data_IF_571219911249
#
_entry.id   IF_571219911249
#
_cell.length_a   1.000
_cell.length_b   1.000
_cell.length_c   1.000
_cell.angle_alpha   90.00
_cell.angle_beta   90.00
_cell.angle_gamma   90.00
#
_symmetry.space_group_name_H-M   'P 1'
#
loop_
_entity.id
_entity.type
_entity.pdbx_description
1 polymer ?
#
# COMPACT_ATOMS: atom_id res chain seq x y z
N UNK A 1 -23.35 -50.75 -73.14
CA UNK A 1 -23.58 -49.52 -72.70
C UNK A 1 -22.25 -49.54 -72.01
N UNK A 2 -21.60 -48.61 -72.26
CA UNK A 2 -21.18 -47.19 -72.62
C UNK A 2 -21.01 -47.17 -70.80
N UNK A 3 -19.36 -46.75 -70.19
CA UNK A 3 -18.87 -45.75 -70.82
C UNK A 3 -18.76 -44.39 -70.16
N UNK A 4 -17.77 -43.43 -69.54
CA UNK A 4 -17.95 -42.57 -68.97
C UNK A 4 -18.06 -41.22 -69.52
N UNK A 5 -17.85 -40.26 -68.71
CA UNK A 5 -16.77 -39.27 -68.78
C UNK A 5 -17.15 -38.79 -67.11
N UNK A 6 -16.48 -37.87 -66.30
CA UNK A 6 -15.24 -37.72 -66.31
C UNK A 6 -14.53 -36.80 -65.79
N UNK A 7 -13.18 -36.47 -64.96
CA UNK A 7 -12.32 -35.07 -64.47
C UNK A 7 -13.34 -33.91 -63.58
N UNK A 8 -12.69 -33.16 -62.61
CA UNK A 8 -11.57 -32.52 -62.74
C UNK A 8 -10.81 -32.27 -61.39
N UNK A 9 -9.82 -32.25 -61.26
CA UNK A 9 -8.79 -31.75 -59.60
C UNK A 9 -9.33 -30.43 -59.77
N UNK A 10 -9.19 -30.44 -58.22
CA UNK A 10 -8.35 -28.98 -57.54
C UNK A 10 -7.38 -29.34 -56.62
N UNK A 11 -6.31 -28.30 -55.70
CA UNK A 11 -5.73 -28.74 -54.82
C UNK A 11 -5.91 -27.56 -53.79
N UNK A 12 -5.44 -27.77 -52.74
CA UNK A 12 -4.97 -27.11 -51.36
C UNK A 12 -6.19 -27.75 -49.84
N UNK A 13 -5.88 -26.97 -48.90
CA UNK A 13 -4.41 -26.52 -48.58
C UNK A 13 -4.10 -26.68 -47.03
N UNK A 14 -2.67 -27.11 -46.61
CA UNK A 14 -2.48 -27.47 -45.29
C UNK A 14 -2.28 -26.65 -44.46
N UNK A 15 -3.23 -26.17 -43.60
CA UNK A 15 -2.88 -25.61 -41.82
C UNK A 15 -2.77 -23.95 -41.75
N UNK A 16 -3.58 -23.15 -41.79
CA UNK A 16 -3.94 -22.44 -40.91
C UNK A 16 -3.37 -22.32 -39.55
N UNK A 17 -2.03 -22.30 -39.02
CA UNK A 17 -1.88 -21.94 -37.23
C UNK A 17 -2.38 -20.88 -37.25
N UNK A 18 -3.18 -19.88 -36.48
CA UNK A 18 -3.48 -18.89 -36.74
C UNK A 18 -2.83 -17.86 -35.32
N UNK A 19 -1.17 -17.64 -35.98
CA UNK A 19 -0.27 -17.53 -35.00
C UNK A 19 -0.95 -15.40 -34.62
N UNK A 20 -1.25 -15.11 -33.85
CA UNK A 20 -1.86 -13.33 -33.43
C UNK A 20 -0.25 -12.84 -32.68
N UNK A 21 -0.04 -12.74 -33.96
CA UNK A 21 1.01 -11.21 -34.42
C UNK A 21 0.34 -10.06 -33.60
N UNK A 22 0.53 -10.00 -32.15
CA UNK A 22 0.23 -8.73 -31.41
C UNK A 22 1.25 -7.76 -31.95
N UNK A 23 1.05 -6.59 -32.92
CA UNK A 23 1.54 -5.66 -33.12
C UNK A 23 2.46 -4.69 -31.59
N UNK A 24 3.40 -5.59 -31.08
CA UNK A 24 3.89 -4.45 -30.50
C UNK A 24 4.16 -2.85 -31.38
N UNK A 25 3.70 -1.77 -30.52
CA UNK A 25 3.85 -0.44 -31.14
C UNK A 25 5.19 0.07 -30.85
N UNK A 26 5.89 0.92 -32.52
CA UNK A 26 7.00 1.21 -32.53
C UNK A 26 7.79 1.85 -31.13
N UNK A 27 8.83 1.65 -30.00
CA UNK A 27 9.36 1.80 -29.01
C UNK A 27 9.33 3.46 -29.47
N UNK A 28 10.13 3.89 -30.23
CA UNK A 28 10.26 5.20 -30.56
C UNK A 28 9.26 6.81 -30.37
N UNK A 29 7.75 6.51 -30.04
CA UNK A 29 6.87 7.81 -30.22
C UNK A 29 6.45 7.64 -28.68
N UNK A 30 6.51 6.96 -27.33
CA UNK A 30 6.74 7.02 -26.40
C UNK A 30 7.85 7.62 -25.05
N UNK A 31 8.03 8.98 -25.41
CA UNK A 31 9.14 9.24 -24.29
C UNK A 31 8.25 9.36 -22.99
N UNK A 32 7.85 7.75 -22.86
CA UNK A 32 7.12 7.64 -21.39
C UNK A 32 9.22 7.91 -20.47
N UNK A 33 8.73 9.35 -19.31
CA UNK A 33 9.42 8.95 -18.04
C UNK A 33 10.16 7.71 -18.05
N UNK A 34 11.65 7.42 -18.66
CA UNK A 34 12.32 6.16 -18.32
C UNK A 34 12.41 6.70 -16.32
N UNK A 35 11.67 5.19 -15.80
CA UNK A 35 11.21 5.10 -14.33
C UNK A 35 12.87 4.79 -13.96
N UNK A 36 13.62 5.91 -13.20
CA UNK A 36 14.93 5.78 -12.41
C UNK A 36 15.31 4.60 -11.64
N UNK A 37 14.73 3.56 -12.08
CA UNK A 37 15.30 2.22 -12.17
C UNK A 37 16.41 2.06 -12.56
N UNK A 38 17.66 2.92 -12.02
CA UNK A 38 19.14 2.54 -12.20
C UNK A 38 19.51 1.33 -11.51
N UNK A 39 19.57 0.72 -12.85
CA UNK A 39 19.54 -1.30 -12.14
C UNK A 39 20.35 -1.36 -11.22
N UNK A 40 19.83 -1.50 -9.51
CA UNK A 40 20.27 -2.36 -9.13
C UNK A 40 21.23 -3.39 -9.02
N UNK A 41 21.17 -4.07 -10.01
CA UNK A 41 22.09 -5.30 -10.12
C UNK A 41 23.84 -4.54 -9.78
N UNK A 42 23.77 -5.08 -8.49
CA UNK A 42 25.78 -5.17 -8.31
C UNK A 42 26.26 -4.12 -6.61
N UNK A 43 24.36 -3.62 -6.11
CA UNK A 43 24.87 -3.50 -4.79
C UNK A 43 24.39 -4.82 -3.78
N UNK A 44 25.35 -4.48 -2.91
CA UNK A 44 25.19 -5.53 -1.77
C UNK A 44 23.83 -5.88 -1.32
N UNK A 45 23.50 -7.48 -0.83
CA UNK A 45 21.98 -6.70 0.51
C UNK A 45 23.49 -6.47 1.75
N UNK A 46 22.62 -6.23 2.27
CA UNK A 46 23.09 -5.87 3.83
C UNK A 46 23.39 -7.49 4.36
N UNK A 47 24.00 -7.52 5.37
CA UNK A 47 24.30 -8.82 6.00
C UNK A 47 23.68 -9.62 6.63
N UNK A 48 22.61 -8.79 7.46
CA UNK A 48 21.38 -10.16 8.18
C UNK A 48 20.43 -10.28 6.80
N UNK A 49 19.91 -9.70 6.06
CA UNK A 49 19.55 -10.74 4.52
C UNK A 49 20.61 -11.48 3.82
N UNK A 50 21.52 -11.43 3.82
CA UNK A 50 22.70 -12.09 3.14
C UNK A 50 22.97 -13.23 4.01
N UNK A 51 22.96 -13.40 5.04
CA UNK A 51 23.35 -14.70 5.92
C UNK A 51 22.07 -15.93 5.71
N UNK A 52 20.80 -14.55 6.50
CA UNK A 52 19.21 -15.35 6.51
C UNK A 52 19.00 -15.48 5.21
N UNK A 53 19.86 -15.54 3.89
CA UNK A 53 19.18 -15.94 2.57
C UNK A 53 17.91 -14.82 1.93
N UNK A 54 17.48 -13.59 2.62
CA UNK A 54 16.54 -12.80 2.66
C UNK A 54 16.26 -12.03 1.36
N UNK A 55 15.14 -11.81 1.10
CA UNK A 55 15.00 -10.82 -0.09
C UNK A 55 15.66 -9.25 0.78
N UNK A 56 15.93 -8.43 -0.28
CA UNK A 56 16.58 -7.17 0.30
C UNK A 56 16.41 -6.01 -0.69
N UNK A 57 15.92 -4.92 -0.56
CA UNK A 57 15.62 -3.75 -1.43
C UNK A 57 17.01 -2.94 -1.72
N UNK A 58 18.26 -3.23 -0.93
CA UNK A 58 19.02 -2.49 -0.75
C UNK A 58 19.14 -0.84 -0.62
N UNK A 59 18.34 -0.47 0.34
CA UNK A 59 18.07 0.87 0.82
C UNK A 59 18.94 1.10 1.89
N UNK A 60 19.54 2.49 1.69
CA UNK A 60 20.64 2.48 2.70
C UNK A 60 19.86 3.88 3.67
N UNK A 61 20.09 4.18 4.87
CA UNK A 61 21.40 2.85 5.94
C UNK A 61 20.58 1.77 6.15
N UNK A 62 18.72 1.50 6.17
CA UNK A 62 18.35 0.47 6.27
C UNK A 62 17.74 0.20 5.34
N UNK A 63 17.52 -1.17 5.05
CA UNK A 63 16.62 -1.82 3.89
C UNK A 63 15.56 -2.18 4.96
N UNK A 64 14.34 -2.28 3.76
CA UNK A 64 13.00 -2.67 4.84
C UNK A 64 12.84 -3.45 5.12
N UNK A 65 13.42 -4.99 4.86
CA UNK A 65 12.75 -6.01 5.62
C UNK A 65 13.38 -6.00 7.12
N UNK A 66 14.74 -4.88 7.34
CA UNK A 66 15.13 -5.06 8.45
C UNK A 66 14.47 -3.83 9.25
N UNK A 67 14.02 -2.49 8.55
CA UNK A 67 13.30 -1.68 9.29
C UNK A 67 11.85 -2.14 10.29
N UNK A 68 11.35 -3.22 9.47
CA UNK A 68 10.22 -3.77 9.82
C UNK A 68 10.74 -4.92 11.11
N UNK A 69 11.71 -5.47 10.95
CA UNK A 69 12.13 -6.44 12.31
C UNK A 69 13.29 -5.83 13.19
N UNK A 70 12.30 -5.63 14.03
CA UNK A 70 12.82 -4.48 15.52
C UNK A 70 14.02 -5.57 16.30
N UNK A 71 15.14 -4.34 16.35
CA UNK A 71 16.31 -4.81 16.64
C UNK A 71 17.10 -5.70 15.97
N UNK A 72 16.54 -5.17 14.35
CA UNK A 72 18.02 -6.43 13.90
C UNK A 72 19.00 -4.82 13.00
N UNK A 73 20.06 -5.23 13.08
CA UNK A 73 21.32 -4.06 12.89
C UNK A 73 21.01 -4.18 11.34
N UNK A 74 20.95 -3.41 10.50
CA UNK A 74 20.94 -3.09 9.00
C UNK A 74 22.21 -2.84 9.01
N UNK A 75 23.52 -4.22 9.01
CA UNK A 75 24.69 -3.65 8.50
C UNK A 75 25.06 -4.05 6.88
N UNK A 76 25.99 -3.06 6.79
CA UNK A 76 26.39 -3.38 5.04
C UNK A 76 27.79 -3.33 5.00
N UNK A 77 28.40 -4.30 5.32
CA UNK A 77 29.77 -4.74 5.63
C UNK A 77 30.09 -5.02 3.62
N UNK A 78 30.96 -4.16 3.50
CA UNK A 78 31.61 -4.25 1.90
C UNK A 78 32.16 -5.32 1.76
N UNK A 79 31.71 -6.17 0.74
CA UNK A 79 31.84 -7.30 0.16
C UNK A 79 33.80 -6.74 -0.31
N UNK A 80 34.56 -8.10 -0.06
CA UNK A 80 36.13 -7.75 -0.76
C UNK A 80 35.95 -7.22 -2.16
N UNK A 81 37.29 -7.01 -2.66
CA UNK A 81 36.78 -6.18 -4.05
C UNK A 81 36.43 -6.88 -5.18
N UNK A 82 35.69 -6.42 -6.38
CA UNK A 82 35.72 -7.29 -7.29
C UNK A 82 36.54 -8.31 -8.16
N UNK A 83 37.83 -7.25 -7.81
CA UNK A 83 39.37 -8.20 -7.95
C UNK A 83 39.49 -10.02 -7.44
N UNK A 84 38.98 -10.04 -6.47
CA UNK A 84 38.97 -11.69 -6.50
C UNK A 84 38.20 -12.63 -7.09
N UNK A 85 37.39 -11.83 -8.10
CA UNK A 85 37.07 -12.96 -8.77
C UNK A 85 38.19 -13.34 -10.41
N UNK A 86 39.38 -12.68 -10.03
CA UNK A 86 40.33 -12.89 -11.18
C UNK A 86 41.24 -14.48 -10.30
N UNK A 87 41.23 -14.33 -9.07
CA UNK A 87 42.22 -14.80 -8.58
C UNK A 87 41.86 -16.46 -8.44
N UNK A 88 42.55 -17.69 -8.94
CA UNK A 88 42.35 -19.01 -8.36
C UNK A 88 42.05 -19.51 -7.06
N UNK A 89 41.15 -20.84 -7.12
CA UNK A 89 41.33 -21.27 -5.80
C UNK A 89 42.71 -21.83 -5.45
N UNK A 90 43.06 -21.26 -4.03
CA UNK A 90 44.25 -22.04 -3.61
C UNK A 90 44.38 -23.22 -4.13
N UNK A 91 45.61 -24.21 -4.13
CA UNK A 91 46.36 -25.30 -4.45
C UNK A 91 45.22 -26.31 -3.40
N UNK A 92 45.67 -26.10 -2.13
CA UNK A 92 45.17 -27.41 -1.48
C UNK A 92 43.31 -26.89 -1.56
N UNK A 93 42.63 -25.89 -1.84
CA UNK A 93 41.31 -26.01 -2.00
C UNK A 93 40.68 -26.54 -3.17
N UNK A 94 41.57 -26.16 -4.41
CA UNK A 94 41.31 -27.00 -5.67
C UNK A 94 41.64 -28.35 -5.53
N UNK A 95 42.75 -29.25 -4.69
CA UNK A 95 42.82 -30.40 -4.53
C UNK A 95 41.70 -31.29 -3.64
N UNK A 96 41.54 -30.72 -2.47
CA UNK A 96 40.44 -31.04 -1.86
C UNK A 96 39.14 -30.49 -2.55
N UNK A 97 38.69 -30.14 -3.59
CA UNK A 97 37.69 -29.55 -4.43
C UNK A 97 36.79 -28.45 -3.43
N UNK A 98 36.92 -27.96 -2.31
CA UNK A 98 36.66 -27.25 -1.45
C UNK A 98 35.79 -25.66 -2.09
N UNK A 99 35.29 -25.28 -1.60
CA UNK A 99 35.15 -23.58 -2.14
C UNK A 99 36.06 -22.43 -1.35
N UNK A 100 37.15 -22.43 -2.19
CA UNK A 100 37.83 -21.40 -1.54
C UNK A 100 37.47 -19.75 -2.05
N UNK A 101 37.70 -18.88 -0.77
CA UNK A 101 37.22 -17.88 -0.26
C UNK A 101 37.73 -16.73 -1.05
N UNK A 102 39.22 -16.79 -1.31
CA UNK A 102 40.03 -16.36 -2.16
C UNK A 102 40.89 -15.67 -1.50
N UNK A 103 40.82 -15.22 0.37
CA UNK A 103 41.58 -14.27 0.68
C UNK A 103 43.20 -14.70 0.67
N UNK A 104 43.90 -13.48 0.73
CA UNK A 104 45.39 -13.23 0.26
C UNK A 104 46.16 -12.70 1.96
N UNK A 105 46.86 -13.26 2.34
CA UNK A 105 47.92 -14.50 2.10
C UNK A 105 47.36 -15.35 1.85
N UNK A 106 46.70 -16.22 3.11
CA UNK A 106 45.50 -16.81 3.12
C UNK A 106 44.32 -17.03 3.15
N UNK A 107 43.83 -18.33 2.71
CA UNK A 107 42.61 -18.21 2.64
C UNK A 107 41.59 -19.31 4.04
N UNK A 108 40.54 -18.86 4.28
CA UNK A 108 40.00 -19.32 5.51
C UNK A 108 40.01 -20.73 5.91
N UNK A 109 39.93 -21.43 5.24
CA UNK A 109 39.89 -23.11 4.74
C UNK A 109 41.41 -23.59 5.26
N UNK A 110 42.62 -22.92 5.00
CA UNK A 110 43.97 -23.45 5.30
C UNK A 110 44.34 -22.53 6.77
N UNK A 111 43.90 -21.97 6.92
CA UNK A 111 44.18 -20.53 8.33
C UNK A 111 42.90 -21.56 9.64
N UNK A 112 42.17 -22.11 9.13
CA UNK A 112 41.45 -23.13 10.05
C UNK A 112 42.38 -24.85 10.31
N UNK A 113 43.25 -25.01 9.32
CA UNK A 113 44.40 -26.33 9.29
C UNK A 113 45.29 -26.45 9.41
N UNK A 114 45.97 -26.04 10.41
CA UNK A 114 47.05 -25.73 10.46
C UNK A 114 48.62 -26.68 9.86
N UNK A 115 49.54 -25.90 10.22
CA UNK A 115 50.68 -25.99 9.36
C UNK A 115 50.92 -27.05 8.31
N UNK A 116 50.41 -25.77 6.71
CA UNK A 116 49.94 -26.13 5.86
C UNK A 116 49.68 -25.16 4.52
N UNK A 117 50.65 -24.66 3.82
CA UNK A 117 51.18 -23.61 3.04
C UNK A 117 49.90 -23.17 2.03
N UNK A 118 49.10 -21.69 1.84
CA UNK A 118 48.39 -21.78 1.46
C UNK A 118 48.78 -21.22 0.04
N UNK A 119 49.41 -21.59 -0.90
CA UNK A 119 49.52 -21.52 -2.49
C UNK A 119 48.79 -21.35 -3.66
N UNK A 120 48.51 -20.49 -4.03
CA UNK A 120 47.94 -20.00 -5.66
C UNK A 120 48.01 -19.89 -6.70
N UNK A 121 48.69 -21.30 -7.39
CA UNK A 121 49.68 -21.48 -8.50
C UNK A 121 48.41 -20.59 -9.34
N UNK A 122 48.99 -19.89 -10.48
CA UNK A 122 47.78 -19.59 -11.53
C UNK A 122 47.47 -20.72 -12.64
N UNK A 123 46.47 -21.00 -13.15
CA UNK A 123 46.06 -22.21 -13.60
C UNK A 123 46.58 -21.84 -14.72
N UNK A 124 47.92 -22.57 -15.18
CA UNK A 124 48.77 -22.61 -16.93
C UNK A 124 47.68 -23.71 -17.80
N UNK A 125 47.59 -22.67 -18.50
CA UNK A 125 45.83 -22.40 -19.55
C UNK A 125 46.70 -23.65 -20.12
N UNK A 126 46.35 -25.28 -20.55
CA UNK A 126 46.97 -26.08 -21.18
C UNK A 126 46.90 -25.36 -23.19
N UNK A 127 47.88 -25.01 -23.90
CA UNK A 127 48.56 -24.36 -24.55
C UNK A 127 47.66 -25.70 -25.44
N UNK A 128 46.66 -25.69 -26.06
CA UNK A 128 46.08 -26.19 -27.21
C UNK A 128 46.92 -26.74 -28.51
N UNK A 129 47.54 -27.86 -28.71
CA UNK A 129 48.60 -27.55 -30.25
C UNK A 129 48.01 -27.43 -31.14
N UNK A 130 48.90 -26.55 -31.69
CA UNK A 130 48.52 -25.70 -32.92
C UNK A 130 49.10 -27.31 -33.64
N UNK A 131 48.43 -27.54 -34.24
CA UNK A 131 48.91 -28.63 -34.79
C UNK A 131 47.46 -29.23 -35.48
N UNK A 132 46.87 -28.29 -36.53
CA UNK A 132 46.48 -28.85 -37.88
C UNK A 132 46.51 -27.58 -38.79
N UNK A 133 47.75 -27.59 -39.57
CA UNK A 133 47.74 -26.98 -40.37
C UNK A 133 47.70 -27.66 -42.06
N UNK A 134 47.77 -27.04 -42.82
CA UNK A 134 47.57 -28.33 -44.48
C UNK A 134 46.16 -28.70 -44.76
N UNK A 135 45.69 -27.38 -45.15
CA UNK A 135 45.31 -27.39 -46.50
C UNK A 135 44.25 -26.31 -46.81
N UNK A 136 44.26 -25.45 -47.46
CA UNK A 136 44.49 -24.98 -49.01
C UNK A 136 44.66 -23.82 -49.19
N UNK A 137 45.23 -23.95 -50.48
CA UNK A 137 45.63 -22.08 -51.14
C UNK A 137 45.22 -21.19 -51.72
N UNK A 138 44.94 -19.98 -51.51
CA UNK A 138 44.82 -19.31 -52.88
C UNK A 138 43.96 -17.84 -52.40
N UNK A 139 44.12 -16.99 -52.50
CA UNK A 139 43.00 -15.11 -52.24
C UNK A 139 43.28 -14.64 -51.77
N UNK A 140 44.84 -13.41 -52.23
CA UNK A 140 45.11 -12.06 -52.01
C UNK A 140 43.66 -11.01 -51.30
N UNK A 141 43.69 -10.87 -50.43
CA UNK A 141 43.32 -8.72 -50.24
C UNK A 141 43.93 -8.28 -49.03
N UNK A 142 44.14 -6.87 -48.43
CA UNK A 142 44.77 -6.32 -46.91
C UNK A 142 43.96 -5.23 -46.58
N UNK A 143 44.08 -5.01 -45.55
CA UNK A 143 43.87 -3.22 -44.78
C UNK A 143 42.30 -3.62 -44.18
N UNK A 144 42.03 -2.68 -43.30
CA UNK A 144 42.61 -3.02 -41.67
C UNK A 144 41.49 -1.79 -40.76
N UNK A 145 41.59 -1.74 -39.68
CA UNK A 145 41.25 -1.21 -38.61
C UNK A 145 40.48 -0.67 -38.54
N UNK A 146 39.42 -0.36 -37.14
CA UNK A 146 39.56 0.86 -36.43
C UNK A 146 38.85 0.42 -35.27
N UNK A 147 39.78 1.09 -33.85
CA UNK A 147 39.60 1.37 -32.22
C UNK A 147 38.44 2.25 -32.19
N UNK A 148 37.33 2.41 -31.74
CA UNK A 148 36.52 3.70 -31.20
C UNK A 148 37.20 4.68 -30.56
N UNK A 149 37.09 5.38 -30.50
CA UNK A 149 37.28 6.31 -29.30
C UNK A 149 36.51 7.74 -29.76
N UNK A 150 35.63 8.63 -29.08
CA UNK A 150 34.63 9.43 -29.33
C UNK A 150 33.92 10.55 -28.10
N UNK A 151 34.15 11.70 -28.14
CA UNK A 151 33.78 12.25 -27.03
C UNK A 151 32.90 13.69 -27.79
N UNK A 152 31.81 13.56 -27.44
CA UNK A 152 30.58 15.09 -27.60
C UNK A 152 30.23 15.54 -26.61
N UNK A 153 30.10 17.18 -26.71
CA UNK A 153 29.33 17.80 -25.41
C UNK A 153 28.58 18.37 -26.12
N UNK A 154 27.91 19.12 -25.34
CA UNK A 154 26.86 20.05 -25.38
C UNK A 154 26.61 21.12 -26.57
N UNK A 155 25.36 21.29 -27.38
CA UNK A 155 25.33 22.88 -27.94
C UNK A 155 24.03 23.06 -27.97
N UNK A 156 23.33 24.21 -27.39
CA UNK A 156 21.73 24.33 -27.47
C UNK A 156 21.78 25.34 -28.90
N UNK A 157 20.61 25.41 -29.29
CA UNK A 157 20.13 26.48 -30.01
C UNK A 157 18.16 27.20 -29.40
N UNK A 158 17.74 28.36 -29.65
CA UNK A 158 16.45 28.54 -29.37
C UNK A 158 15.77 28.70 -31.19
N UNK A 159 14.53 28.81 -31.00
CA UNK A 159 13.97 30.02 -31.35
C UNK A 159 12.12 29.46 -31.34
N UNK A 160 11.55 30.38 -31.99
CA UNK A 160 9.79 30.92 -31.26
C UNK A 160 9.14 30.11 -32.95
N UNK A 161 8.07 29.96 -32.55
CA UNK A 161 7.09 29.93 -33.79
C UNK A 161 5.53 29.78 -33.16
N UNK A 162 4.79 30.81 -34.42
CA UNK A 162 3.44 30.76 -33.31
C UNK A 162 2.35 30.36 -34.54
N UNK A 163 0.91 29.86 -33.89
CA UNK A 163 -0.33 30.12 -34.26
C UNK A 163 -0.98 29.42 -35.73
N UNK A 164 -1.46 28.56 -35.06
CA UNK A 164 -3.03 28.65 -36.28
C UNK A 164 -3.53 27.13 -35.13
N UNK A 165 -4.92 27.28 -34.95
CA UNK A 165 -6.40 28.04 -35.78
C UNK A 165 -6.59 26.53 -36.65
N UNK A 166 -7.72 26.05 -36.53
CA UNK A 166 -8.64 25.41 -37.27
C UNK A 166 -9.54 25.13 -36.48
N UNK A 167 -11.07 24.82 -37.20
CA UNK A 167 -12.08 24.41 -36.42
C UNK A 167 -13.13 23.16 -36.69
N UNK A 168 -13.81 22.85 -36.05
CA UNK A 168 -14.94 21.95 -36.45
C UNK A 168 -14.60 20.71 -37.56
N UNK A 169 -15.40 19.35 -36.82
CA UNK A 169 -16.21 18.96 -37.63
C UNK A 169 -17.23 18.13 -36.59
N UNK A 170 -18.52 17.79 -36.69
CA UNK A 170 -19.07 16.69 -35.99
C UNK A 170 -19.41 15.42 -36.20
N UNK A 171 -19.76 14.17 -36.27
CA UNK A 171 -20.04 12.87 -36.10
C UNK A 171 -20.32 12.28 -35.35
N UNK A 172 -21.70 11.84 -35.93
CA UNK A 172 -22.82 10.87 -35.22
C UNK A 172 -22.46 9.22 -35.98
N UNK A 173 -23.39 8.65 -35.10
CA UNK A 173 -23.89 7.09 -35.67
C UNK A 173 -22.44 6.42 -36.23
N UNK A 174 -22.98 4.87 -36.54
CA UNK A 174 -23.13 3.81 -35.81
C UNK A 174 -22.70 2.75 -35.60
N UNK A 175 -23.15 1.12 -35.67
CA UNK A 175 -23.82 0.26 -34.85
C UNK A 175 -23.35 -0.92 -34.68
N UNK A 176 -24.29 -1.51 -34.07
CA UNK A 176 -24.83 -3.10 -34.24
C UNK A 176 -23.57 -3.91 -33.04
N UNK A 177 -24.29 -4.58 -32.10
CA UNK A 177 -24.58 -5.78 -31.55
C UNK A 177 -23.48 -6.74 -32.11
N UNK A 178 -23.43 -7.76 -31.63
CA UNK A 178 -24.41 -8.87 -30.60
C UNK A 178 -24.03 -9.53 -29.05
N UNK A 179 -25.43 -9.59 -28.26
CA UNK A 179 -25.26 -10.03 -26.60
C UNK A 179 -25.43 -11.38 -26.90
N UNK A 180 -24.29 -11.78 -26.21
CA UNK A 180 -24.70 -13.65 -25.98
C UNK A 180 -25.54 -13.20 -24.48
N UNK A 181 -26.97 -14.01 -24.62
CA UNK A 181 -27.55 -14.33 -23.17
C UNK A 181 -27.48 -15.63 -22.82
N UNK A 182 -27.07 -15.95 -21.52
CA UNK A 182 -27.13 -17.20 -21.04
C UNK A 182 -27.85 -17.47 -19.62
N UNK A 183 -29.46 -17.70 -20.29
CA UNK A 183 -29.79 -18.14 -19.31
C UNK A 183 -29.45 -19.18 -18.41
N UNK A 184 -29.22 -19.01 -16.73
CA UNK A 184 -29.52 -20.05 -16.15
C UNK A 184 -30.68 -20.24 -15.16
N UNK A 185 -32.05 -20.66 -14.95
CA UNK A 185 -32.67 -20.48 -13.78
C UNK A 185 -32.38 -21.55 -13.17
N UNK A 186 -32.07 -21.25 -11.71
CA UNK A 186 -31.98 -22.38 -10.24
C UNK A 186 -33.14 -22.11 -9.24
N UNK A 187 -34.08 -23.11 -8.98
CA UNK A 187 -34.73 -22.90 -8.35
C UNK A 187 -34.55 -22.65 -6.50
N UNK A 188 -35.76 -22.06 -6.17
CA UNK A 188 -35.84 -21.48 -4.74
C UNK A 188 -35.71 -22.82 -3.32
N UNK A 189 -35.08 -22.12 -2.24
CA UNK A 189 -35.62 -22.77 -0.56
C UNK A 189 -34.89 -23.64 -0.69
N UNK A 190 -34.35 -24.02 0.73
CA UNK A 190 -34.19 -24.70 1.93
C UNK A 190 -34.48 -23.74 3.76
N UNK A 191 -35.71 -23.69 3.97
CA UNK A 191 -35.40 -22.88 5.34
C UNK A 191 -35.09 -23.69 6.46
N UNK A 192 -33.87 -24.07 7.40
CA UNK A 192 -33.52 -24.79 8.37
C UNK A 192 -34.49 -24.53 9.27
N UNK A 193 -35.57 -25.01 9.40
CA UNK A 193 -36.39 -25.25 11.03
C UNK A 193 -35.61 -26.15 12.00
N UNK A 194 -35.69 -25.47 13.21
CA UNK A 194 -35.22 -26.47 14.26
C UNK A 194 -36.43 -27.19 15.08
N UNK A 195 -36.27 -27.98 15.46
CA UNK A 195 -36.97 -28.98 16.08
C UNK A 195 -37.49 -28.53 17.59
N UNK A 196 -38.89 -28.88 18.10
CA UNK A 196 -39.52 -28.26 19.25
C UNK A 196 -38.80 -29.66 20.19
N UNK A 197 -38.49 -29.25 21.36
CA UNK A 197 -38.91 -30.13 22.15
C UNK A 197 -39.46 -29.82 23.63
N UNK A 198 -40.38 -30.69 24.23
CA UNK A 198 -41.19 -30.84 25.28
C UNK A 198 -40.61 -31.87 25.97
N UNK A 199 -40.66 -32.18 27.10
CA UNK A 199 -42.01 -32.02 27.53
C UNK A 199 -42.61 -31.22 29.35
N UNK A 200 -44.21 -31.78 29.22
CA UNK A 200 -44.85 -30.92 30.80
C UNK A 200 -44.43 -31.86 32.19
N UNK A 201 -43.68 -30.66 32.48
CA UNK A 201 -43.45 -31.06 34.14
C UNK A 201 -44.79 -31.38 35.10
N UNK A 202 -45.18 -32.18 36.08
CA UNK A 202 -46.56 -31.82 36.87
C UNK A 202 -46.29 -31.02 38.09
N UNK A 203 -47.79 -30.27 38.43
CA UNK A 203 -47.84 -29.12 39.42
C UNK A 203 -47.88 -30.02 40.80
N UNK A 204 -47.34 -28.98 41.59
CA UNK A 204 -47.26 -29.06 43.00
C UNK A 204 -48.11 -27.73 43.49
N UNK A 205 -48.56 -28.12 44.77
CA UNK A 205 -49.44 -26.88 45.17
C UNK A 205 -48.20 -25.83 46.08
N UNK A 206 -48.64 -24.40 45.76
CA UNK A 206 -47.66 -23.45 46.13
C UNK A 206 -47.48 -23.19 48.09
N UNK A 207 -46.18 -23.06 48.62
CA UNK A 207 -46.35 -22.79 50.34
C UNK A 207 -46.61 -21.37 50.56
N UNK A 208 -46.97 -20.78 51.49
CA UNK A 208 -47.87 -19.57 51.50
C UNK A 208 -46.27 -18.83 51.70
N UNK A 209 -47.15 -17.40 51.51
CA UNK A 209 -46.09 -16.18 51.53
C UNK A 209 -45.60 -15.93 52.40
N UNK A 210 -44.10 -15.81 52.55
CA UNK A 210 -42.99 -15.15 53.66
C UNK A 210 -42.81 -13.33 52.55
N UNK A 211 -42.11 -12.43 53.15
CA UNK A 211 -41.44 -11.72 52.40
C UNK A 211 -39.96 -12.40 51.98
N UNK A 212 -39.79 -12.48 50.93
CA UNK A 212 -38.48 -12.32 50.67
C UNK A 212 -38.03 -11.28 49.99
N UNK A 213 -36.54 -11.21 50.65
CA UNK A 213 -35.93 -9.89 50.39
C UNK A 213 -35.64 -10.10 48.87
N UNK A 214 -35.72 -9.00 47.98
CA UNK A 214 -35.34 -9.02 46.37
C UNK A 214 -33.95 -8.70 46.32
N UNK A 215 -32.96 -9.75 46.67
CA UNK A 215 -31.59 -10.25 46.10
C UNK A 215 -31.81 -10.23 44.85
N UNK A 216 -31.11 -9.59 43.63
CA UNK A 216 -30.43 -10.15 42.18
C UNK A 216 -31.79 -10.03 41.10
N UNK A 217 -32.56 -8.80 41.48
CA UNK A 217 -33.16 -7.99 40.54
C UNK A 217 -32.24 -7.33 39.55
N UNK A 218 -30.53 -7.84 39.72
CA UNK A 218 -29.55 -7.32 39.07
C UNK A 218 -29.00 -7.77 37.66
N UNK A 219 -30.25 -8.17 37.13
CA UNK A 219 -30.14 -8.79 36.00
C UNK A 219 -30.91 -7.07 34.55
N UNK A 220 -30.39 -5.97 35.51
CA UNK A 220 -30.52 -4.73 34.81
C UNK A 220 -29.67 -5.07 33.89
N UNK A 221 -30.24 -5.11 32.36
CA UNK A 221 -29.88 -5.15 31.46
C UNK A 221 -28.40 -4.12 30.84
N UNK A 222 -27.10 -4.67 31.52
CA UNK A 222 -25.79 -3.70 31.44
C UNK A 222 -26.06 -3.41 29.77
N UNK A 223 -26.77 -2.45 29.24
CA UNK A 223 -26.48 -2.31 27.49
C UNK A 223 -24.15 -1.71 27.84
N UNK A 224 -24.44 -2.39 27.01
CA UNK A 224 -22.65 -2.62 26.91
C UNK A 224 -22.14 -0.87 26.43
N UNK A 225 -21.67 -0.22 27.50
CA UNK A 225 -21.34 1.43 27.14
C UNK A 225 -20.66 1.26 25.50
N UNK A 226 -21.29 2.41 24.88
CA UNK A 226 -21.47 2.53 23.52
C UNK A 226 -20.22 3.56 23.24
N UNK A 227 -19.47 3.83 21.97
CA UNK A 227 -18.89 5.13 21.80
C UNK A 227 -19.71 6.11 21.05
N UNK A 228 -19.51 7.20 22.34
CA UNK A 228 -19.90 8.47 21.50
C UNK A 228 -19.10 9.11 21.03
N UNK A 229 -19.35 9.55 19.69
CA UNK A 229 -19.33 10.44 18.44
C UNK A 229 -18.64 11.71 19.00
N UNK A 230 -17.46 12.31 18.84
CA UNK A 230 -17.31 13.85 19.40
C UNK A 230 -18.29 14.55 17.63
N UNK A 231 -19.01 15.70 18.53
CA UNK A 231 -19.84 16.26 17.70
C UNK A 231 -19.97 18.21 18.33
N UNK A 232 -19.78 18.91 17.45
CA UNK A 232 -20.11 20.30 17.91
C UNK A 232 -20.80 21.03 16.44
N UNK A 233 -21.68 21.94 16.62
CA UNK A 233 -22.62 22.47 16.01
C UNK A 233 -21.55 23.17 14.73
N UNK A 234 -20.61 24.28 14.82
CA UNK A 234 -19.60 24.49 13.81
C UNK A 234 -18.94 23.79 12.90
N UNK A 235 -18.83 22.55 13.28
CA UNK A 235 -18.20 21.48 12.30
C UNK A 235 -18.70 20.61 11.75
N UNK A 236 -17.95 20.49 10.30
CA UNK A 236 -18.94 19.27 9.41
C UNK A 236 -18.43 17.70 10.51
N UNK A 237 -19.84 16.90 10.62
CA UNK A 237 -19.58 15.57 11.38
C UNK A 237 -18.70 14.56 10.48
N UNK A 238 -18.36 13.57 11.12
CA UNK A 238 -17.86 12.56 10.18
C UNK A 238 -18.84 11.83 9.39
N UNK A 239 -18.29 11.31 8.25
CA UNK A 239 -18.83 10.87 6.93
C UNK A 239 -20.06 9.23 8.22
N UNK A 240 -21.26 9.40 8.02
CA UNK A 240 -22.52 8.42 8.28
C UNK A 240 -21.53 6.87 8.60
N UNK A 241 -21.15 6.25 7.35
CA UNK A 241 -20.47 5.46 7.35
C UNK A 241 -19.41 5.09 8.82
N UNK A 242 -19.06 5.61 9.24
CA UNK A 242 -18.19 6.39 10.11
C UNK A 242 -19.26 6.41 11.56
N UNK A 243 -19.80 7.15 11.96
CA UNK A 243 -20.92 7.56 12.95
C UNK A 243 -22.02 6.14 13.71
N UNK A 244 -21.98 5.51 12.24
CA UNK A 244 -23.25 4.53 12.41
C UNK A 244 -22.00 3.50 13.28
N UNK A 245 -21.21 3.12 12.93
CA UNK A 245 -20.22 2.41 13.20
C UNK A 245 -19.63 2.73 14.91
N UNK A 246 -18.89 3.97 15.11
CA UNK A 246 -19.11 4.11 16.19
C UNK A 246 -20.16 4.20 17.55
N UNK A 247 -21.48 4.38 16.76
CA UNK A 247 -22.82 3.93 17.80
C UNK A 247 -23.20 2.54 17.65
N UNK A 248 -22.33 1.89 16.86
CA UNK A 248 -22.52 0.38 17.10
C UNK A 248 -21.34 -0.77 17.83
N UNK A 249 -19.83 0.40 17.84
CA UNK A 249 -19.38 -0.27 18.63
C UNK A 249 -19.43 -0.15 19.76
N UNK A 250 -18.43 -1.34 20.60
CA UNK A 250 -18.28 -1.99 22.02
C UNK A 250 -17.22 -1.00 22.57
N UNK A 251 -17.16 0.14 23.83
CA UNK A 251 -16.01 0.44 24.05
C UNK A 251 -15.39 0.13 24.96
N UNK A 252 -15.35 -1.34 25.42
CA UNK A 252 -15.05 -1.98 26.04
C UNK A 252 -13.83 -2.62 25.39
N UNK A 253 -13.91 -2.99 24.12
CA UNK A 253 -12.91 -3.38 23.18
C UNK A 253 -11.75 -2.09 22.61
N UNK A 254 -11.76 -1.43 22.59
CA UNK A 254 -11.53 -0.34 22.06
C UNK A 254 -10.41 0.69 23.21
N UNK A 255 -9.23 1.51 22.96
CA UNK A 255 -8.52 2.20 24.11
C UNK A 255 -9.79 3.00 24.74
N UNK A 256 -9.89 3.77 25.70
CA UNK A 256 -10.41 4.66 26.46
C UNK A 256 -9.93 6.41 25.57
N UNK A 257 -10.83 7.01 25.47
CA UNK A 257 -10.33 8.27 24.63
C UNK A 257 -9.42 9.22 25.60
N UNK A 258 -9.94 9.24 26.91
CA UNK A 258 -8.43 10.26 27.74
C UNK A 258 -7.51 10.07 28.08
N UNK A 259 -6.82 8.74 28.18
CA UNK A 259 -5.71 7.92 27.46
C UNK A 259 -5.25 8.36 26.53
N UNK A 260 -5.97 8.43 25.33
CA UNK A 260 -5.21 8.79 24.07
C UNK A 260 -5.12 9.78 23.82
N UNK A 261 -6.39 10.42 24.05
CA UNK A 261 -5.93 12.35 23.85
C UNK A 261 -5.05 12.51 24.84
N UNK A 262 -4.52 12.68 25.68
CA UNK A 262 -3.30 12.75 26.61
C UNK A 262 -2.46 12.89 26.17
N UNK A 263 -2.29 10.95 25.48
CA UNK A 263 -0.69 10.75 25.05
C UNK A 263 -0.90 11.34 23.51
N UNK A 264 -1.80 11.83 22.82
CA UNK A 264 -1.83 12.68 21.61
C UNK A 264 -1.63 14.04 21.84
N UNK A 265 -1.67 14.39 22.54
CA UNK A 265 -1.16 15.91 23.22
C UNK A 265 0.18 15.74 23.47
N UNK A 266 0.68 14.82 24.07
CA UNK A 266 2.37 14.35 24.55
C UNK A 266 2.91 14.13 23.27
N UNK A 267 2.86 13.78 22.11
CA UNK A 267 3.38 13.55 21.05
C UNK A 267 3.28 14.92 20.43
N UNK A 268 2.28 15.84 20.52
CA UNK A 268 1.88 16.57 19.58
C UNK A 268 3.06 17.91 20.10
N UNK A 269 3.15 17.96 21.78
CA UNK A 269 4.10 18.71 21.87
C UNK A 269 5.91 18.28 22.16
N UNK A 270 5.86 17.14 22.30
CA UNK A 270 7.24 16.69 21.63
C UNK A 270 7.45 16.63 20.08
N UNK A 271 6.36 16.67 19.15
CA UNK A 271 6.93 17.27 17.70
C UNK A 271 7.96 19.05 17.94
N UNK A 272 8.75 18.85 16.71
CA UNK A 272 9.22 20.33 16.51
C UNK A 272 8.26 21.20 16.25
N UNK A 273 7.97 22.68 16.36
CA UNK A 273 7.10 23.90 15.85
C UNK A 273 6.75 23.49 14.84
N UNK A 274 7.67 23.25 13.50
CA UNK A 274 7.07 23.52 12.00
C UNK A 274 6.12 22.32 11.52
N UNK A 275 6.64 21.33 12.66
CA UNK A 275 5.65 19.97 12.41
C UNK A 275 4.25 19.60 13.56
N UNK A 276 4.79 20.86 14.60
CA UNK A 276 2.92 21.15 15.42
C UNK A 276 2.18 21.78 14.88
N UNK A 277 2.61 22.66 13.93
CA UNK A 277 1.85 23.60 13.63
C UNK A 277 0.66 22.97 12.35
N UNK A 278 1.08 21.65 11.67
CA UNK A 278 0.21 21.42 10.77
C UNK A 278 0.31 19.49 11.20
N UNK A 279 0.43 19.35 12.11
CA UNK A 279 0.31 17.81 11.91
C UNK A 279 -0.90 17.34 12.60
N UNK A 280 -2.03 18.33 13.60
CA UNK A 280 -3.24 18.01 13.72
C UNK A 280 -3.57 19.62 14.70
N UNK A 281 -4.87 19.89 14.24
CA UNK A 281 -5.75 21.04 14.47
C UNK A 281 -6.54 21.13 15.93
N UNK A 282 -6.15 22.00 16.92
CA UNK A 282 -7.23 22.35 17.97
C UNK A 282 -8.56 22.79 17.13
N UNK A 283 -10.13 22.95 17.54
CA UNK A 283 -11.05 23.47 17.27
C UNK A 283 -10.92 24.51 16.79
N UNK A 284 -10.35 25.41 17.52
CA UNK A 284 -9.90 27.08 17.39
C UNK A 284 -9.18 27.38 16.47
N UNK A 285 -8.37 26.10 16.21
CA UNK A 285 -7.17 26.76 14.85
C UNK A 285 -7.96 26.30 13.62
N UNK A 286 -8.89 24.74 14.19
CA UNK A 286 -9.15 24.66 12.48
C UNK A 286 -10.34 25.71 11.94
N UNK A 287 -11.04 26.10 12.72
CA UNK A 287 -12.19 27.25 12.68
C UNK A 287 -11.22 28.56 12.04
N UNK A 288 -10.09 29.17 12.65
CA UNK A 288 -9.20 30.10 11.73
C UNK A 288 -8.97 29.78 10.44
N UNK A 289 -8.29 27.90 10.17
CA UNK A 289 -8.07 27.62 8.93
C UNK A 289 -9.39 27.68 8.16
N UNK A 290 -10.29 27.20 8.56
CA UNK A 290 -11.73 27.58 7.78
C UNK A 290 -12.05 28.85 6.96
N UNK A 291 -11.96 29.51 7.97
CA UNK A 291 -12.41 30.98 8.33
C UNK A 291 -11.37 31.90 7.11
N UNK A 292 -10.04 31.97 7.37
CA UNK A 292 -9.39 32.33 6.14
C UNK A 292 -9.31 32.06 4.71
N UNK A 293 -9.54 30.51 4.91
CA UNK A 293 -9.07 29.92 2.86
C UNK A 293 -10.51 30.42 2.98
N UNK A 294 -11.92 30.53 3.78
CA UNK A 294 -13.25 31.06 2.79
C UNK A 294 -13.06 32.21 2.98
N UNK A 295 -12.74 33.13 3.57
CA UNK A 295 -12.84 34.77 3.17
C UNK A 295 -11.70 35.16 2.14
N UNK A 296 -10.47 34.11 2.00
CA UNK A 296 -9.10 34.89 0.85
C UNK A 296 -7.82 35.22 1.89
N UNK A 297 -8.36 35.40 3.33
CA UNK A 297 -7.69 36.46 4.05
C UNK A 297 -6.89 35.01 4.88
N UNK A 298 -5.15 35.09 4.07
CA UNK A 298 -4.30 34.58 4.71
C UNK A 298 -3.78 35.26 6.16
N UNK A 299 -4.08 36.74 5.85
CA UNK A 299 -2.90 37.63 6.97
C UNK A 299 -2.16 36.83 8.20
N UNK A 300 -3.80 36.77 9.03
CA UNK A 300 -3.87 35.95 10.48
C UNK A 300 -3.61 34.70 10.50
N UNK A 301 -2.79 34.14 9.23
CA UNK A 301 -1.74 32.80 9.47
C UNK A 301 -0.43 32.67 9.91
N UNK A 302 0.24 32.19 10.06
CA UNK A 302 2.01 31.91 10.41
C UNK A 302 1.97 31.36 8.72
N UNK A 303 3.24 31.68 8.24
CA UNK A 303 3.87 32.02 6.94
C UNK A 303 3.81 30.35 6.93
N UNK A 304 4.10 29.32 7.84
CA UNK A 304 4.43 27.78 7.84
C UNK A 304 2.78 27.40 7.43
N UNK A 305 2.01 27.92 7.92
CA UNK A 305 0.65 26.81 7.49
C UNK A 305 0.20 28.16 6.03
N UNK A 306 0.35 29.28 5.78
CA UNK A 306 0.19 29.53 4.89
C UNK A 306 1.10 29.00 3.36
N UNK A 307 2.43 28.79 3.73
CA UNK A 307 3.05 27.86 2.67
C UNK A 307 2.60 25.99 2.75
N UNK A 308 2.27 25.93 3.76
CA UNK A 308 1.03 24.59 3.97
C UNK A 308 -0.07 24.04 3.12
N UNK A 309 -0.84 25.10 3.18
CA UNK A 309 -2.37 25.37 2.64
C UNK A 309 -1.93 25.08 1.14
N UNK A 310 -1.09 26.33 0.90
CA UNK A 310 -0.22 26.13 -0.76
C UNK A 310 0.47 25.26 -1.70
N UNK A 311 0.97 24.35 -0.31
CA UNK A 311 1.82 23.12 -1.42
C UNK A 311 0.92 21.67 -0.80
N UNK A 312 0.06 21.83 -0.48
CA UNK A 312 -1.50 20.70 -0.34
C UNK A 312 -2.55 21.49 -1.08
N UNK A 313 -2.93 22.67 -1.68
CA UNK A 313 -3.98 22.46 -2.20
C UNK A 313 -5.48 23.05 -1.35
N UNK A 314 -5.08 23.38 -0.13
CA UNK A 314 -6.07 22.94 0.95
C UNK A 314 -7.15 24.08 0.48
N UNK A 315 -8.62 23.45 0.92
CA UNK A 315 -10.02 23.85 0.10
C UNK A 315 -10.86 23.79 1.43
N UNK A 316 -11.93 24.86 1.56
CA UNK A 316 -12.68 24.84 2.37
C UNK A 316 -13.93 23.96 1.51
N UNK A 317 -14.42 22.98 2.26
CA UNK A 317 -15.03 22.01 2.19
C UNK A 317 -17.13 21.85 2.57
N UNK A 318 -17.43 23.29 3.18
CA UNK A 318 -18.71 23.48 3.43
C UNK A 318 -19.14 24.84 3.48
N UNK A 319 -20.12 25.56 3.13
CA UNK A 319 -20.88 26.82 3.62
C UNK A 319 -21.47 26.56 5.32
N UNK A 320 -21.65 26.21 5.30
CA UNK A 320 -22.25 25.82 7.09
C UNK A 320 -21.88 25.29 8.15
N UNK A 321 -20.47 24.67 7.98
CA UNK A 321 -19.58 24.29 8.86
C UNK A 321 -18.29 24.81 8.52
N UNK A 322 -16.76 24.43 9.44
CA UNK A 322 -15.64 24.64 8.85
C UNK A 322 -15.64 22.82 8.70
N UNK A 323 -15.04 22.90 7.59
CA UNK A 323 -14.77 21.77 6.97
C UNK A 323 -13.07 21.93 6.11
N UNK A 324 -12.54 21.26 6.70
CA UNK A 324 -10.97 21.41 5.39
C UNK A 324 -10.71 19.97 4.54
N UNK A 325 -10.64 20.20 3.68
CA UNK A 325 -10.64 19.54 2.42
C UNK A 325 -9.19 19.48 1.84
N UNK A 326 -8.52 17.92 1.93
CA UNK A 326 -7.41 17.82 0.62
C UNK A 326 -7.34 17.10 -0.59
N UNK A 327 -7.16 17.83 -1.84
CA UNK A 327 -7.42 16.97 -2.99
C UNK A 327 -5.95 15.83 -3.10
N UNK A 328 -6.91 14.51 -3.26
CA UNK A 328 -5.87 13.17 -4.01
C UNK A 328 -5.02 12.96 -4.72
N UNK A 329 -3.85 12.75 -4.61
CA UNK A 329 -3.04 12.64 -5.73
C UNK A 329 -3.08 12.50 -6.93
N UNK A 330 -4.22 11.73 -7.54
CA UNK A 330 -5.00 12.12 -8.94
C UNK A 330 -5.17 13.08 -9.40
N UNK A 331 -5.94 13.80 -8.86
CA UNK A 331 -7.07 15.09 -8.63
C UNK A 331 -5.98 16.41 -8.68
N UNK A 332 -4.65 16.27 -8.11
CA UNK A 332 -3.59 17.01 -7.72
C UNK A 332 -2.85 17.91 -9.21
N UNK A 333 -2.72 17.13 -10.40
CA UNK A 333 -2.89 17.91 -11.48
C UNK A 333 -3.56 18.10 -12.82
N UNK A 334 -5.36 18.32 -11.88
CA UNK A 334 -6.75 18.24 -12.47
C UNK A 334 -6.58 19.79 -13.08
N UNK A 335 -7.41 20.16 -13.75
CA UNK A 335 -7.79 21.88 -13.98
C UNK A 335 -8.60 22.49 -12.96
N UNK A 336 -8.61 23.54 -12.97
CA UNK A 336 -8.65 24.07 -11.46
C UNK A 336 -10.70 24.11 -12.38
N UNK A 337 -11.02 24.42 -12.82
CA UNK A 337 -12.60 24.24 -13.06
C UNK A 337 -13.05 23.28 -12.98
N UNK A 338 -12.79 22.25 -13.24
CA UNK A 338 -12.91 20.99 -12.77
C UNK A 338 -12.66 20.56 -11.22
N UNK A 339 -11.63 20.87 -10.62
CA UNK A 339 -10.98 20.84 -9.43
C UNK A 339 -12.37 21.58 -8.54
N UNK A 340 -12.75 23.17 -8.60
CA UNK A 340 -14.24 23.61 -7.96
C UNK A 340 -15.01 22.92 -8.22
N UNK A 341 -15.52 22.36 -9.75
CA UNK A 341 -16.80 21.65 -9.75
C UNK A 341 -16.49 20.28 -8.72
N UNK A 342 -15.55 19.70 -8.96
CA UNK A 342 -15.98 18.40 -7.65
C UNK A 342 -15.95 19.02 -6.40
N UNK A 343 -15.15 19.94 -5.79
CA UNK A 343 -15.81 20.83 -4.66
C UNK A 343 -16.35 21.26 -4.27
N UNK A 344 -17.14 21.59 -4.88
CA UNK A 344 -18.67 22.52 -4.87
C UNK A 344 -20.00 21.35 -5.17
N UNK A 345 -19.60 20.27 -5.55
CA UNK A 345 -20.81 18.76 -5.57
C UNK A 345 -20.50 18.38 -3.94
N UNK A 346 -19.09 18.23 -3.52
CA UNK A 346 -18.58 17.71 -2.36
C UNK A 346 -19.39 18.75 -1.63
N UNK A 347 -19.04 19.96 -1.40
CA UNK A 347 -19.90 20.83 -0.73
C UNK A 347 -21.29 20.59 -0.55
N UNK A 348 -22.20 20.61 -1.59
CA UNK A 348 -23.41 20.36 -1.56
C UNK A 348 -24.02 19.51 -0.89
N UNK A 349 -23.59 18.15 -1.13
CA UNK A 349 -23.37 16.70 -0.39
C UNK A 349 -23.42 16.96 1.28
N UNK A 350 -22.49 17.90 1.48
CA UNK A 350 -21.95 18.16 2.62
C UNK A 350 -23.10 19.33 3.38
N UNK A 351 -23.44 19.83 2.80
CA UNK A 351 -24.42 20.69 3.44
C UNK A 351 -25.86 20.92 3.19
N UNK A 352 -26.15 19.63 2.50
CA UNK A 352 -27.29 19.38 2.16
C UNK A 352 -28.13 18.74 3.81
N UNK A 353 -26.94 17.78 4.60
CA UNK A 353 -27.37 17.63 5.97
C UNK A 353 -28.05 16.23 5.33
N UNK A 354 -28.79 15.09 7.11
CA UNK A 354 -28.95 13.81 7.01
C UNK A 354 -30.51 13.43 6.04
N UNK A 355 -31.05 14.89 5.31
CA UNK A 355 -32.42 14.62 5.00
C UNK A 355 -32.43 14.72 3.31
N UNK A 356 -31.54 14.22 2.97
CA UNK A 356 -30.90 13.30 1.90
C UNK A 356 -31.77 12.77 0.81
N UNK A 357 -32.96 12.17 2.13
CA UNK A 357 -34.31 11.74 1.62
C UNK A 357 -34.76 11.98 -0.01
N UNK A 358 -35.13 13.42 -0.05
CA UNK A 358 -35.67 14.09 -0.64
C UNK A 358 -34.68 14.97 -1.75
N UNK A 359 -33.33 14.56 -1.75
CA UNK A 359 -32.74 14.71 -2.87
C UNK A 359 -33.26 14.04 -3.81
N UNK A 360 -33.36 15.27 -4.85
CA UNK A 360 -33.46 14.61 -6.18
C UNK A 360 -32.54 14.13 -6.94
N UNK A 361 -33.24 12.56 -7.32
CA UNK A 361 -31.93 11.76 -7.68
C UNK A 361 -32.13 11.70 -9.35
N UNK A 362 -30.96 12.56 -9.83
CA UNK A 362 -30.90 12.94 -10.75
C UNK A 362 -31.09 11.59 -11.95
N UNK A 363 -31.92 11.79 -12.72
CA UNK A 363 -32.28 10.48 -13.37
C UNK A 363 -31.80 10.39 -14.85
N UNK A 364 -30.01 10.25 -15.04
CA UNK A 364 -29.42 10.54 -15.48
C UNK A 364 -27.73 9.54 -15.55
N UNK A 365 -28.00 8.69 -14.79
CA UNK A 365 -26.66 7.15 -15.26
C UNK A 365 -27.34 5.93 -14.38
N UNK A 366 -28.70 5.66 -15.35
CA UNK A 366 -28.83 4.00 -15.27
C UNK A 366 -27.57 3.14 -15.74
N UNK A 367 -27.64 2.24 -15.88
CA UNK A 367 -26.65 1.03 -16.65
C UNK A 367 -25.20 0.83 -15.63
N UNK A 368 -24.91 1.62 -14.62
CA UNK A 368 -23.55 1.25 -13.65
C UNK A 368 -23.91 0.10 -12.54
N UNK A 369 -23.83 -0.94 -12.67
CA UNK A 369 -23.71 -1.88 -11.70
C UNK A 369 -23.39 -1.58 -10.56
N UNK A 370 -24.26 -2.11 -9.67
CA UNK A 370 -24.43 -3.21 -8.26
C UNK A 370 -23.41 -2.73 -7.27
N UNK A 371 -23.17 -1.17 -6.54
CA UNK A 371 -22.11 -0.38 -6.17
C UNK A 371 -23.32 -0.23 -5.18
N UNK A 372 -22.78 -0.95 -3.87
CA UNK A 372 -23.73 -1.40 -2.78
C UNK A 372 -23.99 -0.22 -2.08
N UNK A 373 -24.77 0.44 -1.21
CA UNK A 373 -25.16 1.84 -0.69
C UNK A 373 -23.58 1.87 0.35
N UNK A 374 -22.96 1.55 0.51
CA UNK A 374 -21.54 2.08 1.03
C UNK A 374 -20.60 2.68 -0.18
N UNK A 375 -20.64 3.33 -1.39
CA UNK A 375 -20.23 3.35 -2.53
C UNK A 375 -19.49 5.03 -1.79
N UNK A 376 -18.42 5.09 -1.41
CA UNK A 376 -17.80 6.56 -0.79
C UNK A 376 -17.01 7.36 -2.18
N UNK A 377 -17.53 6.90 -2.89
CA UNK A 377 -17.09 7.30 -4.84
C UNK A 377 -17.17 8.72 -4.48
N UNK A 378 -17.75 9.53 -3.87
CA UNK A 378 -18.10 11.23 -3.83
C UNK A 378 -16.86 11.70 -2.99
N UNK A 379 -15.87 11.00 -2.21
CA UNK A 379 -14.48 11.08 -1.53
C UNK A 379 -13.68 10.28 -2.73
N UNK A 380 -13.50 10.30 -3.59
CA UNK A 380 -12.67 9.73 -4.36
C UNK A 380 -11.84 11.25 -5.00
N UNK A 381 -12.43 11.65 -5.19
CA UNK A 381 -11.64 13.43 -5.09
C UNK A 381 -10.83 13.95 -3.80
N UNK A 382 -11.54 13.85 -2.67
CA UNK A 382 -10.88 14.68 -1.70
C UNK A 382 -10.60 13.36 -0.39
N UNK A 383 -9.92 13.82 0.27
CA UNK A 383 -9.91 13.53 1.72
C UNK A 383 -10.10 14.74 2.67
N UNK A 384 -10.96 14.96 3.87
CA UNK A 384 -11.12 15.32 5.04
C UNK A 384 -10.08 15.39 5.94
N UNK A 385 -9.90 16.65 6.65
CA UNK A 385 -8.92 16.33 7.45
C UNK A 385 -9.26 16.45 8.65
N UNK A 386 -9.63 15.75 9.68
CA UNK A 386 -10.20 15.38 10.39
C UNK A 386 -9.37 17.02 11.71
N UNK A 387 -10.59 17.45 12.84
CA UNK A 387 -10.16 17.94 13.99
C UNK A 387 -10.15 17.27 14.59
N UNK A 388 -8.85 17.85 15.66
CA UNK A 388 -7.82 16.80 16.72
C UNK A 388 -8.73 16.03 17.63
N UNK A 389 -10.38 16.64 17.95
CA UNK A 389 -11.41 15.90 18.26
C UNK A 389 -11.93 14.40 17.98
N UNK A 390 -11.95 14.54 16.69
CA UNK A 390 -12.44 13.74 15.77
C UNK A 390 -11.17 12.58 15.16
N UNK A 391 -9.79 12.25 15.81
CA UNK A 391 -8.86 11.58 15.38
C UNK A 391 -9.63 10.37 15.80
N UNK A 392 -9.78 10.67 17.75
CA UNK A 392 -9.90 9.38 17.75
C UNK A 392 -11.32 8.76 17.70
N UNK A 393 -12.06 9.15 16.58
CA UNK A 393 -13.30 8.45 16.34
C UNK A 393 -13.16 7.98 15.11
N UNK A 394 -12.17 8.65 13.92
CA UNK A 394 -11.51 7.83 12.87
C UNK A 394 -10.54 6.97 13.72
N UNK A 395 -9.93 6.58 14.29
CA UNK A 395 -8.72 5.52 14.59
C UNK A 395 -10.05 4.01 15.04
N UNK A 396 -11.11 4.50 15.58
CA UNK A 396 -11.57 3.67 16.08
C UNK A 396 -12.38 3.02 15.07
N UNK A 397 -12.88 3.75 14.10
CA UNK A 397 -13.71 3.12 12.99
C UNK A 397 -12.28 2.21 12.16
N UNK A 398 -11.39 2.76 12.05
CA UNK A 398 -10.16 2.06 11.68
C UNK A 398 -9.64 0.93 12.03
N UNK A 399 -9.92 0.90 13.56
CA UNK A 399 -9.27 0.14 14.21
C UNK A 399 -10.46 -1.29 14.71
N UNK A 400 -11.46 -1.39 14.02
CA UNK A 400 -12.82 -1.88 13.87
C UNK A 400 -12.54 -3.69 13.83
N UNK A 401 -11.37 -3.80 12.98
CA UNK A 401 -10.76 -5.24 13.18
C UNK A 401 -10.27 -6.16 14.16
N UNK A 402 -9.15 -4.93 14.41
CA UNK A 402 -7.94 -5.42 15.37
C UNK A 402 -7.04 -5.50 14.64
N UNK A 403 -7.09 -5.29 12.97
CA UNK A 403 -6.19 -4.73 12.36
C UNK A 403 -4.56 -4.29 13.05
N UNK A 404 -3.37 -4.61 11.97
CA UNK A 404 -2.06 -3.62 12.26
C UNK A 404 -1.95 -2.47 11.65
N UNK A 405 -0.85 -1.55 12.30
CA UNK A 405 -0.69 -0.53 11.82
C UNK A 405 -0.82 0.24 10.22
N UNK A 406 -0.63 -0.32 9.70
CA UNK A 406 -0.70 -0.36 8.14
C UNK A 406 -1.97 -0.27 7.69
N UNK A 407 -2.72 -1.66 7.82
CA UNK A 407 -4.08 -1.49 8.08
C UNK A 407 -5.17 -0.40 8.08
N UNK A 408 -4.79 0.18 9.23
CA UNK A 408 -5.53 0.83 10.16
C UNK A 408 -4.98 1.93 9.34
N UNK A 409 -4.08 2.78 8.57
CA UNK A 409 -3.80 4.02 7.83
C UNK A 409 -4.64 3.37 6.63
N UNK A 410 -4.70 1.77 5.85
CA UNK A 410 -4.77 1.96 4.40
C UNK A 410 -6.59 2.50 4.71
N UNK A 411 -7.05 1.99 6.04
CA UNK A 411 -8.94 1.94 6.21
C UNK A 411 -9.07 3.10 6.41
N UNK A 412 -7.93 4.56 7.09
CA UNK A 412 -8.79 6.03 7.27
C UNK A 412 -8.49 6.45 6.04
N UNK A 413 -7.49 6.55 5.21
CA UNK A 413 -7.37 6.78 3.45
C UNK A 413 -8.87 6.33 2.81
N UNK A 414 -9.60 4.84 3.11
CA UNK A 414 -10.04 4.41 2.31
C UNK A 414 -11.69 5.24 2.84
N UNK A 415 -11.93 5.45 3.74
CA UNK A 415 -12.90 6.33 4.25
C UNK A 415 -12.60 7.86 3.72
N UNK A 416 -11.35 8.86 3.31
CA UNK A 416 -11.30 10.05 3.11
C UNK A 416 -11.04 10.26 3.95
N UNK A 417 -10.18 10.27 5.12
CA UNK A 417 -9.26 10.96 6.22
C UNK A 417 -7.72 11.57 5.88
N UNK A 418 -7.54 12.66 5.86
CA UNK A 418 -6.04 13.03 6.03
C UNK A 418 -5.37 13.16 7.00
N UNK A 419 -4.06 13.68 7.18
CA UNK A 419 -3.27 14.01 8.09
C UNK A 419 -3.16 12.62 9.43
N UNK A 420 -3.76 11.82 9.52
CA UNK A 420 -3.77 10.61 10.21
C UNK A 420 -1.99 9.94 10.00
N UNK A 421 -1.33 10.47 10.82
CA UNK A 421 0.04 10.02 10.98
C UNK A 421 0.36 8.40 11.45
N UNK A 422 1.61 7.64 11.36
CA UNK A 422 1.55 6.42 11.79
C UNK A 422 2.08 6.34 13.72
N UNK A 423 2.47 7.50 14.26
CA UNK A 423 2.74 7.82 15.69
C UNK A 423 1.48 7.58 16.22
N UNK A 424 -0.07 8.63 15.78
CA UNK A 424 -1.17 8.17 16.02
C UNK A 424 -1.60 7.06 16.22
N UNK A 425 -1.68 6.32 14.89
CA UNK A 425 -2.00 4.68 15.01
C UNK A 425 -1.73 3.95 15.85
N UNK A 426 -0.44 3.83 16.06
CA UNK A 426 0.47 3.40 17.13
C UNK A 426 0.23 3.73 18.60
N UNK A 427 -0.01 4.86 18.98
CA UNK A 427 -0.43 5.07 19.87
C UNK A 427 -1.76 4.30 20.35
N UNK A 428 -2.19 4.44 19.46
CA UNK A 428 -3.99 4.14 19.59
C UNK A 428 -4.18 2.55 19.92
N UNK A 429 -3.48 1.70 19.06
CA UNK A 429 -3.07 0.20 18.91
C UNK A 429 -2.53 -0.17 20.49
N UNK A 430 -1.51 0.76 20.46
CA UNK A 430 -0.72 0.35 22.13
C UNK A 430 -1.64 0.69 23.49
N UNK A 431 -2.76 1.56 23.00
CA UNK A 431 -3.73 1.40 23.86
C UNK A 431 -5.26 0.51 23.99
N UNK A 432 -5.29 -0.48 22.78
CA UNK A 432 -6.12 -1.13 22.78
C UNK A 432 -6.12 -2.02 23.75
N UNK A 433 -6.76 -2.75 24.60
CA UNK A 433 -7.09 -3.35 25.62
C UNK A 433 -6.81 -4.97 24.57
N UNK A 434 -7.35 -5.24 23.54
CA UNK A 434 -7.33 -6.46 22.93
C UNK A 434 -6.38 -6.99 22.15
N UNK A 435 -5.28 -5.99 21.58
CA UNK A 435 -4.25 -5.52 21.24
C UNK A 435 -3.35 -6.00 22.14
N UNK A 436 -3.30 -5.60 23.27
CA UNK A 436 -2.26 -5.57 24.10
C UNK A 436 -2.41 -7.16 24.76
N UNK A 437 -3.62 -7.44 25.28
CA UNK A 437 -3.76 -9.26 25.50
C UNK A 437 -3.63 -9.94 24.40
N UNK A 438 -3.38 -10.10 22.96
CA UNK A 438 -3.37 -10.72 21.37
C UNK A 438 -1.25 -11.15 22.03
N UNK A 439 -1.04 -9.28 22.16
CA UNK A 439 0.81 -9.12 22.04
C UNK A 439 1.18 -10.44 23.20
N UNK A 440 0.50 -9.82 24.11
CA UNK A 440 1.19 -10.31 25.34
C UNK A 440 1.19 -12.16 25.26
N UNK A 441 -0.54 -12.51 24.78
CA UNK A 441 -0.60 -14.10 24.68
C UNK A 441 0.31 -14.72 23.90
N UNK A 442 0.58 -13.84 22.85
CA UNK A 442 1.94 -14.09 21.57
C UNK A 442 3.27 -14.69 22.04
N UNK A 443 3.52 -13.52 23.12
CA UNK A 443 5.35 -13.40 23.59
C UNK A 443 5.35 -14.66 24.44
N UNK A 444 4.29 -14.81 25.65
CA UNK A 444 4.44 -16.43 25.96
C UNK A 444 4.50 -17.75 25.24
N UNK A 445 3.72 -17.99 24.03
CA UNK A 445 3.73 -19.29 23.14
C UNK A 445 5.52 -19.18 22.37
N UNK A 446 6.03 -18.53 22.56
CA UNK A 446 7.80 -18.78 22.05
C UNK A 446 8.76 -18.96 23.33
N UNK A 447 8.38 -19.05 23.97
CA UNK A 447 9.12 -19.60 25.47
C UNK A 447 9.48 -20.96 25.65
N UNK A 448 8.51 -21.69 25.43
CA UNK A 448 8.94 -22.49 25.53
C UNK A 448 10.10 -23.51 24.85
N UNK A 449 11.48 -23.72 25.27
CA UNK A 449 11.99 -24.55 24.58
C UNK A 449 13.19 -24.56 24.93
N UNK A 450 13.84 -23.61 25.58
CA UNK A 450 15.07 -23.14 26.16
C UNK A 450 15.02 -23.28 27.74
N UNK A 451 15.86 -24.85 28.12
CA UNK A 451 15.37 -25.11 29.20
C UNK A 451 16.51 -24.49 30.42
N UNK A 452 15.64 -24.77 31.49
CA UNK A 452 15.95 -23.57 32.86
C UNK A 452 17.56 -24.61 33.08
N UNK A 453 19.26 -23.52 33.22
CA UNK A 453 20.22 -23.51 33.34
C UNK A 453 20.25 -24.61 34.69
N UNK A 454 20.25 -25.94 34.83
CA UNK A 454 20.25 -26.93 36.23
C UNK A 454 21.55 -26.40 36.82
N UNK A 455 20.70 -25.44 38.02
CA UNK A 455 21.01 -24.58 39.40
C UNK A 455 21.90 -26.61 39.96
N UNK A 456 23.13 -26.55 39.77
CA UNK A 456 24.22 -27.34 40.48
C UNK A 456 24.45 -26.63 42.10
N UNK A 457 23.38 -27.56 42.61
CA UNK A 457 23.50 -27.45 44.37
C UNK A 457 24.88 -27.95 44.63
N UNK A 458 26.12 -27.39 45.56
CA UNK A 458 27.24 -27.79 45.92
C UNK A 458 26.78 -28.01 47.38
#
# INVERSE_FOLDING_TARGET
MSNSPDETDSVGDPGEDGQLTIRIPNPKVYMARQSQWKGRRGKPRCDHCRLNNLKCDRVLPTCNYCSWASGRECKYTPLPTPAHRGIPRCDRCRTKNRKCDRNLPVCNHCEEEDGVECNYTPKKRHKVPEDHGIMKEGGIAPYTAKTASFLVSDMAHLEDGAASSMDDEDMAEADASPSHKAENGGPSASSSSLPPLAPKSKALPPPPLGPRPCFLDHRALLTPPRIEPWSHSAFAALPETVLHHLRAANAMEMPPRQPFEEALVKFLSELSAELRETASFSPDVYADLSTAISAGDFSKLSPRRQNWLECHHIRCGSKKHHLLLLPRDPYFQMDRAEEEKLRLEYVARTDAGGDAADAPTSDATTELHEAGPTSLEWTAAYERIPVQSQIYDVLVYAHRTHGSSPAMLFETRRVGMATITWPMVEIFTRLCPLCNLRAKAGAHGLGLGLGEPMSMKR
#
